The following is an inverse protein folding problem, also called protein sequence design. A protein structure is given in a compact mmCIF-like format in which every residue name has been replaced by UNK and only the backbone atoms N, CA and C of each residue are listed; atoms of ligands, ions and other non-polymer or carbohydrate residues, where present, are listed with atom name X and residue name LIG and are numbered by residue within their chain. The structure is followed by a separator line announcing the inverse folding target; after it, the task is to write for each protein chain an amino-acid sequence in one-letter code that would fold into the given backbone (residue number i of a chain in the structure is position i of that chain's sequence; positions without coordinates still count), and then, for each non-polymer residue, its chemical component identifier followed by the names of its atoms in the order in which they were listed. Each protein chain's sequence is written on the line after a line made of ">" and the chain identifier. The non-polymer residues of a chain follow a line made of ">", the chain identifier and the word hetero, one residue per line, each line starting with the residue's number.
data_IF_805310108131
#
_entry.id   IF_805310108131
#
_cell.length_a   1.000
_cell.length_b   1.000
_cell.length_c   1.000
_cell.angle_alpha   90.00
_cell.angle_beta   90.00
_cell.angle_gamma   90.00
#
_symmetry.space_group_name_H-M   'P 1'
#
loop_
_entity.id
_entity.type
_entity.pdbx_description
1 polymer ?
#
# COMPACT_ATOMS: atom_id res chain seq x y z
N UNK A 1 -47.17 2.19 8.48
CA UNK A 1 -45.81 1.48 8.48
C UNK A 1 -45.10 1.59 7.53
N UNK A 2 -43.82 1.83 7.63
CA UNK A 2 -43.04 2.36 7.22
C UNK A 2 -41.95 0.94 7.70
N UNK A 3 -41.78 0.66 6.23
CA UNK A 3 -40.75 -0.72 6.10
C UNK A 3 -38.77 -0.43 6.05
N UNK A 4 -38.78 -0.79 7.23
CA UNK A 4 -37.07 -0.16 7.95
C UNK A 4 -36.77 -1.59 6.76
N UNK A 5 -36.30 -1.40 5.59
CA UNK A 5 -35.21 -2.45 4.88
C UNK A 5 -33.64 -2.09 5.69
N UNK A 6 -33.52 -2.85 6.57
CA UNK A 6 -31.92 -3.15 7.10
C UNK A 6 -31.15 -2.89 5.76
N UNK A 7 -29.93 -2.28 5.68
CA UNK A 7 -29.16 -2.58 4.44
C UNK A 7 -28.31 -3.74 4.79
N UNK A 8 -28.06 -4.46 3.72
CA UNK A 8 -27.56 -5.72 3.71
C UNK A 8 -25.81 -5.74 3.84
N UNK A 9 -25.61 -6.32 4.44
CA UNK A 9 -24.15 -6.33 5.30
C UNK A 9 -23.24 -7.21 4.15
N UNK A 10 -23.08 -6.72 3.39
CA UNK A 10 -22.34 -7.00 2.41
C UNK A 10 -21.89 -6.34 1.30
N UNK A 11 -22.16 -4.91 1.39
CA UNK A 11 -20.93 -4.15 0.39
C UNK A 11 -20.20 -3.43 2.01
N UNK A 12 -18.96 -4.21 1.52
CA UNK A 12 -17.76 -3.30 2.20
C UNK A 12 -17.38 -1.93 1.40
N UNK A 13 -17.00 -1.23 2.24
CA UNK A 13 -16.86 0.46 2.19
C UNK A 13 -15.31 -0.01 1.21
N UNK A 14 -15.16 -0.46 0.09
CA UNK A 14 -13.44 -0.46 -0.55
C UNK A 14 -13.26 0.35 -1.25
N UNK A 15 -11.71 0.88 -0.97
CA UNK A 15 -11.09 2.36 -1.81
C UNK A 15 -10.94 1.97 -2.58
N UNK A 16 -10.19 0.35 -3.26
CA UNK A 16 -9.55 0.10 -4.12
C UNK A 16 -10.44 -1.68 -4.52
N UNK A 17 -10.47 -1.65 -5.48
CA UNK A 17 -10.88 -3.44 -5.71
C UNK A 17 -10.12 -4.20 -6.98
N UNK A 18 -9.71 -4.90 -6.61
CA UNK A 18 -9.01 -5.47 -8.47
C UNK A 18 -9.49 -6.58 -8.60
N UNK A 19 -10.35 -7.37 -9.70
CA UNK A 19 -10.26 -8.60 -10.00
C UNK A 19 -9.37 -8.77 -10.93
N UNK A 20 -8.56 -9.83 -10.90
CA UNK A 20 -7.93 -10.34 -12.38
C UNK A 20 -7.22 -9.37 -12.57
N UNK A 21 -6.37 -8.41 -12.20
CA UNK A 21 -5.93 -7.33 -12.60
C UNK A 21 -4.50 -7.81 -12.82
N UNK A 22 -4.13 -7.55 -14.06
CA UNK A 22 -2.64 -7.51 -15.05
C UNK A 22 -2.57 -6.32 -15.83
N UNK A 23 -0.79 -6.10 -15.81
CA UNK A 23 -0.79 -5.26 -16.50
C UNK A 23 0.60 -5.76 -17.48
N UNK A 24 0.72 -5.90 -18.50
CA UNK A 24 1.73 -6.45 -19.61
C UNK A 24 2.75 -5.73 -20.54
N UNK A 25 3.51 -5.37 -20.25
CA UNK A 25 4.46 -4.57 -21.10
C UNK A 25 5.52 -5.19 -22.28
N UNK A 26 5.60 -4.45 -23.36
CA UNK A 26 6.57 -5.44 -23.99
C UNK A 26 7.43 -6.49 -23.52
N UNK A 27 8.46 -5.89 -22.53
CA UNK A 27 9.68 -6.53 -21.68
C UNK A 27 8.35 -7.82 -20.97
N UNK A 28 7.30 -7.91 -20.92
CA UNK A 28 6.86 -8.87 -19.58
C UNK A 28 5.32 -8.63 -18.96
N UNK A 29 5.04 -9.10 -17.74
CA UNK A 29 4.50 -8.95 -17.18
C UNK A 29 4.25 -8.03 -15.77
N UNK A 30 3.98 -7.32 -15.34
CA UNK A 30 4.48 -5.98 -14.41
C UNK A 30 3.71 -6.49 -13.53
N UNK A 31 2.54 -6.64 -13.83
CA UNK A 31 1.04 -7.71 -12.77
C UNK A 31 0.11 -8.57 -12.74
N UNK A 32 0.10 -9.58 -12.71
CA UNK A 32 -0.72 -10.67 -13.25
C UNK A 32 -1.36 -11.43 -11.88
N UNK A 33 -2.89 -11.03 -12.83
CA UNK A 33 -3.75 -12.12 -12.01
C UNK A 33 -3.81 -11.53 -10.47
N UNK A 34 -3.74 -10.12 -10.58
CA UNK A 34 -4.14 -9.29 -9.03
C UNK A 34 -5.33 -9.74 -8.26
N UNK A 35 -5.82 -10.05 -7.53
CA UNK A 35 -7.30 -9.82 -6.61
C UNK A 35 -6.83 -9.47 -5.25
N UNK A 36 -7.38 -8.20 -5.26
CA UNK A 36 -7.34 -7.45 -3.36
C UNK A 36 -8.22 -6.79 -3.43
N UNK A 37 -8.66 -6.41 -2.03
CA UNK A 37 -9.39 -4.97 -1.62
C UNK A 37 -8.57 -4.23 -0.77
N UNK A 38 -8.68 -3.18 -0.62
CA UNK A 38 -8.53 -2.08 0.70
C UNK A 38 -9.65 -1.60 0.85
N UNK A 39 -9.63 -1.21 1.92
CA UNK A 39 -10.97 -0.85 3.03
C UNK A 39 -10.55 0.83 2.65
N UNK A 40 -11.84 1.48 2.58
CA UNK A 40 -12.14 2.69 2.96
C UNK A 40 -11.22 3.27 4.24
N UNK A 41 -10.72 4.60 4.45
CA UNK A 41 -10.18 4.71 5.49
C UNK A 41 -9.07 4.38 6.23
N UNK A 42 -8.11 3.67 5.62
CA UNK A 42 -6.87 3.06 5.70
C UNK A 42 -5.97 3.68 5.26
N UNK A 43 -4.75 3.48 5.83
CA UNK A 43 -3.41 3.73 5.28
C UNK A 43 -2.68 2.70 5.37
N UNK A 44 -2.68 2.04 3.74
CA UNK A 44 -2.49 1.13 3.55
C UNK A 44 -0.60 1.42 3.06
N UNK A 45 0.04 0.48 3.31
CA UNK A 45 1.42 -0.07 2.84
C UNK A 45 1.49 -1.03 1.14
N UNK A 46 2.16 -0.30 0.63
CA UNK A 46 2.45 -1.10 -0.43
C UNK A 46 4.00 -1.20 -0.82
N UNK A 47 4.15 -3.00 -0.27
CA UNK A 47 5.22 -3.41 -0.04
C UNK A 47 5.78 -4.15 -0.96
N UNK A 48 6.82 -4.25 -1.97
CA UNK A 48 7.76 -5.01 -2.64
C UNK A 48 8.62 -4.15 -3.07
N UNK A 49 9.68 -5.30 -3.59
CA UNK A 49 11.27 -5.21 -4.28
C UNK A 49 10.73 -4.33 -5.26
N UNK A 50 12.09 -3.48 -5.47
CA UNK A 50 12.23 -2.62 -7.20
C UNK A 50 11.43 -3.56 -8.34
N UNK A 51 10.65 -2.86 -8.75
CA UNK A 51 10.46 -3.87 -10.21
C UNK A 51 8.83 -5.13 -10.12
N UNK A 52 8.43 -4.70 -8.89
CA UNK A 52 7.80 -5.59 -8.29
C UNK A 52 5.75 -5.42 -9.03
N UNK A 53 6.20 -3.95 -9.37
CA UNK A 53 4.91 -3.26 -10.15
C UNK A 53 4.01 -2.28 -8.87
N UNK A 54 4.94 -1.69 -8.01
CA UNK A 54 3.79 -1.28 -7.26
C UNK A 54 3.77 0.02 -7.65
N UNK A 55 4.49 0.88 -9.07
CA UNK A 55 3.85 1.96 -9.76
C UNK A 55 2.96 1.73 -11.01
N UNK A 56 3.40 0.05 -10.89
CA UNK A 56 2.40 0.31 -12.45
C UNK A 56 1.09 -0.13 -11.20
N UNK A 57 0.68 -0.49 -10.01
CA UNK A 57 -0.19 -0.39 -9.59
C UNK A 57 -1.45 0.58 -9.26
N UNK A 58 -0.46 1.78 -8.87
CA UNK A 58 -0.52 3.13 -8.68
C UNK A 58 -1.36 3.93 -10.00
N UNK A 59 -0.37 3.71 -11.05
CA UNK A 59 -0.42 4.06 -12.56
C UNK A 59 -2.15 3.63 -12.99
N UNK A 60 -2.36 2.18 -12.65
CA UNK A 60 -3.35 1.70 -13.30
C UNK A 60 -4.87 2.37 -12.18
N UNK A 61 -4.48 2.14 -11.35
CA UNK A 61 -5.13 3.45 -10.30
C UNK A 61 -5.64 4.84 -10.46
N UNK A 62 -5.17 5.61 -11.12
CA UNK A 62 -4.82 6.72 -11.69
C UNK A 62 -5.07 6.71 -12.94
N UNK A 63 -5.22 5.74 -13.80
CA UNK A 63 -5.34 6.05 -15.53
C UNK A 63 -4.39 6.51 -15.90
N UNK A 64 -3.09 6.75 -15.56
CA UNK A 64 -2.10 6.89 -16.21
C UNK A 64 -1.43 5.69 -17.15
N UNK A 65 -1.52 4.77 -16.58
CA UNK A 65 -1.74 3.17 -17.38
C UNK A 65 -3.39 2.86 -17.51
N UNK A 66 -3.61 1.32 -18.47
CA UNK A 66 -4.44 1.03 -18.82
C UNK A 66 -4.44 -0.47 -18.41
N UNK A 67 -5.03 -1.52 -18.11
CA UNK A 67 -5.26 -2.68 -17.48
C UNK A 67 -4.55 -3.59 -19.07
N UNK A 68 -4.04 -4.56 -18.69
CA UNK A 68 -3.98 -5.44 -20.14
C UNK A 68 -4.85 -6.76 -19.69
N UNK A 69 -5.18 -7.44 -18.34
CA UNK A 69 -6.43 -8.05 -17.81
C UNK A 69 -7.19 -7.80 -17.01
N UNK A 70 -8.14 -8.37 -16.53
CA UNK A 70 -8.93 -7.76 -15.39
C UNK A 70 -9.95 -6.30 -15.24
N UNK A 71 -10.05 -5.94 -13.79
CA UNK A 71 -10.99 -4.68 -13.90
C UNK A 71 -10.54 -3.77 -12.18
N UNK A 72 -10.10 -2.83 -12.26
CA UNK A 72 -9.93 -1.87 -11.14
C UNK A 72 -11.08 -1.14 -10.85
N UNK A 73 -11.70 -0.94 -9.83
CA UNK A 73 -12.39 0.02 -9.36
C UNK A 73 -12.12 0.54 -8.13
N UNK A 74 -12.58 2.32 -8.09
CA UNK A 74 -12.59 3.13 -6.69
C UNK A 74 -13.87 3.66 -6.55
N UNK A 75 -13.74 2.94 -5.27
CA UNK A 75 -15.11 3.18 -4.20
C UNK A 75 -16.30 2.45 -5.06
N UNK A 76 -15.74 1.49 -5.80
CA UNK A 76 -17.44 0.87 -6.58
C UNK A 76 -17.04 1.00 -7.65
N UNK A 77 -16.59 2.77 -8.26
CA UNK A 77 -16.96 2.86 -9.49
C UNK A 77 -15.68 2.45 -10.56
N UNK A 78 -15.46 1.87 -11.48
CA UNK A 78 -14.99 1.82 -12.51
C UNK A 78 -13.52 2.66 -12.55
N UNK A 79 -12.22 2.59 -12.72
CA UNK A 79 -11.44 3.37 -12.96
C UNK A 79 -11.56 4.05 -13.98
N UNK A 80 -11.95 3.53 -14.88
CA UNK A 80 -11.93 4.22 -16.11
C UNK A 80 -13.67 5.83 -16.26
N UNK A 81 -14.18 5.58 -15.15
CA UNK A 81 -15.15 6.37 -15.53
C UNK A 81 -14.70 8.01 -14.93
N UNK A 82 -14.96 8.84 -15.38
CA UNK A 82 -14.62 10.56 -14.78
C UNK A 82 -14.88 10.69 -13.72
N UNK A 83 -15.62 9.95 -13.08
CA UNK A 83 -16.57 10.38 -11.41
C UNK A 83 -15.19 10.14 -10.68
N UNK A 84 -14.41 9.24 -11.04
CA UNK A 84 -13.01 8.72 -9.89
C UNK A 84 -12.28 9.79 -10.28
N UNK A 85 -11.80 10.52 -11.05
CA UNK A 85 -10.70 11.89 -11.05
C UNK A 85 -11.27 12.40 -9.67
N UNK A 86 -12.14 13.48 -9.51
CA UNK A 86 -12.33 13.67 -8.23
C UNK A 86 -12.00 13.29 -6.57
N UNK A 87 -12.32 12.20 -7.13
CA UNK A 87 -11.36 11.32 -5.65
C UNK A 87 -9.93 10.93 -5.61
N UNK A 88 -9.37 10.84 -6.37
CA UNK A 88 -8.33 10.40 -6.31
C UNK A 88 -7.26 11.82 -6.34
N UNK A 89 -6.07 11.42 -5.47
CA UNK A 89 -5.12 12.30 -6.09
C UNK A 89 -4.05 11.36 -5.64
N UNK A 90 -3.04 11.79 -6.72
CA UNK A 90 -1.68 10.92 -7.10
C UNK A 90 -0.26 11.64 -6.77
N UNK A 91 0.40 11.56 -6.23
CA UNK A 91 1.84 11.80 -5.69
C UNK A 91 2.96 10.64 -6.19
N UNK A 92 3.15 11.09 -7.16
CA UNK A 92 4.73 10.40 -8.03
C UNK A 92 6.02 10.65 -7.36
N UNK A 93 6.84 9.95 -7.87
CA UNK A 93 7.99 9.57 -7.04
C UNK A 93 8.93 11.09 -7.47
N UNK A 94 8.89 11.50 -8.72
CA UNK A 94 9.64 12.40 -9.45
C UNK A 94 8.83 13.92 -8.60
N UNK A 95 7.54 13.84 -8.20
CA UNK A 95 7.16 15.00 -7.92
C UNK A 95 6.89 16.04 -9.08
N UNK A 96 6.52 15.54 -10.06
CA UNK A 96 6.06 16.93 -11.47
C UNK A 96 5.63 18.46 -11.01
N UNK A 97 6.23 18.99 -10.67
CA UNK A 97 5.96 20.39 -10.29
C UNK A 97 6.75 21.58 -11.20
N UNK A 98 5.79 22.42 -11.46
CA UNK A 98 5.80 23.60 -12.95
C UNK A 98 7.71 24.37 -11.45
N UNK A 99 8.39 24.19 -12.60
CA UNK A 99 9.66 24.72 -12.01
C UNK A 99 9.94 26.42 -11.57
N UNK A 100 9.53 26.61 -12.85
CA UNK A 100 9.34 28.34 -13.12
C UNK A 100 8.22 29.16 -12.34
N UNK A 101 6.78 28.46 -11.45
CA UNK A 101 5.90 28.92 -10.85
C UNK A 101 6.44 28.91 -9.17
N UNK A 102 6.09 30.10 -8.62
CA UNK A 102 6.19 30.40 -7.45
C UNK A 102 4.98 29.55 -6.65
N UNK A 103 5.19 29.20 -5.37
CA UNK A 103 4.60 28.45 -4.63
C UNK A 103 3.05 28.95 -4.56
N UNK A 104 2.87 30.03 -4.64
CA UNK A 104 1.85 30.77 -4.64
C UNK A 104 0.57 30.36 -5.71
N UNK A 105 1.37 30.67 -6.83
CA UNK A 105 0.93 30.18 -8.57
C UNK A 105 0.39 28.68 -8.51
N UNK A 106 1.62 28.04 -7.73
CA UNK A 106 1.55 26.37 -7.93
C UNK A 106 0.16 26.00 -7.30
N UNK A 107 -0.10 26.63 -6.00
CA UNK A 107 -1.37 26.21 -5.41
C UNK A 107 -2.55 26.94 -5.19
N UNK A 108 -2.47 28.34 -6.59
CA UNK A 108 -3.56 28.51 -7.43
C UNK A 108 -3.90 28.03 -8.42
N UNK A 109 -3.00 27.73 -9.46
CA UNK A 109 -3.62 26.23 -10.70
C UNK A 109 -4.00 25.53 -9.52
N UNK A 110 -3.88 24.77 -8.65
CA UNK A 110 -4.38 23.86 -7.85
C UNK A 110 -5.58 24.05 -7.70
N UNK A 111 -5.79 25.20 -6.90
CA UNK A 111 -7.36 25.93 -6.81
C UNK A 111 -8.30 25.83 -8.60
N UNK A 112 -7.70 26.38 -9.61
CA UNK A 112 -8.51 26.24 -10.28
C UNK A 112 -8.72 24.95 -11.29
N UNK A 113 -8.21 24.02 -11.12
CA UNK A 113 -8.10 22.72 -11.33
C UNK A 113 -8.88 22.21 -10.42
N UNK A 114 -9.29 21.93 -9.13
CA UNK A 114 -10.27 21.25 -8.19
C UNK A 114 -11.17 22.20 -7.79
N UNK A 115 -12.52 21.85 -8.30
CA UNK A 115 -13.74 22.76 -7.94
C UNK A 115 -13.97 22.07 -6.62
N UNK A 116 -13.45 21.31 -5.80
CA UNK A 116 -13.35 21.21 -4.33
C UNK A 116 -12.27 21.37 -3.20
N UNK A 117 -11.22 22.17 -3.66
CA UNK A 117 -9.85 22.82 -3.21
C UNK A 117 -9.86 23.44 -1.62
N UNK A 118 -9.32 22.87 -0.93
CA UNK A 118 -8.98 23.16 0.55
C UNK A 118 -7.96 24.15 0.33
N UNK A 119 -8.16 25.60 0.28
CA UNK A 119 -6.65 26.35 0.57
C UNK A 119 -6.32 26.31 2.08
N UNK A 120 -7.25 26.43 2.77
CA UNK A 120 -6.83 26.58 4.18
C UNK A 120 -5.84 25.30 4.66
N UNK A 121 -6.14 23.70 3.97
CA UNK A 121 -5.32 22.87 4.02
C UNK A 121 -4.08 22.80 3.52
N UNK A 122 -4.00 23.30 2.54
CA UNK A 122 -2.98 23.36 1.25
C UNK A 122 -1.84 24.58 2.06
N UNK A 123 -2.21 25.87 2.55
CA UNK A 123 -1.53 26.71 3.35
C UNK A 123 -1.05 26.25 4.54
N UNK A 124 -1.85 25.75 5.60
CA UNK A 124 -1.63 24.89 6.61
C UNK A 124 -0.11 24.18 6.36
N UNK A 125 -0.09 23.30 5.19
CA UNK A 125 1.24 22.42 5.05
C UNK A 125 1.75 22.66 4.63
N UNK A 126 2.32 24.35 3.30
CA UNK A 126 2.99 25.32 2.92
C UNK A 126 3.60 25.59 4.21
N UNK A 127 2.76 26.14 5.22
CA UNK A 127 3.43 26.84 6.69
C UNK A 127 4.12 26.31 6.95
N UNK A 128 3.67 24.91 7.64
CA UNK A 128 4.14 24.38 8.42
C UNK A 128 5.62 24.07 8.22
N UNK A 129 5.96 24.08 6.75
CA UNK A 129 7.61 23.93 6.40
C UNK A 129 8.05 24.85 6.15
N UNK A 130 7.77 25.88 7.09
CA UNK A 130 8.27 27.53 6.20
C UNK A 130 8.61 27.53 5.13
N UNK A 131 7.55 27.45 4.09
CA UNK A 131 8.49 27.26 2.29
C UNK A 131 7.83 28.80 2.10
N UNK A 132 8.73 29.60 1.60
CA UNK A 132 7.98 31.08 1.67
C UNK A 132 6.78 30.98 -0.13
N UNK A 133 5.77 31.35 0.10
CA UNK A 133 5.35 31.45 -1.14
C UNK A 133 5.40 31.81 -2.26
N UNK A 134 6.26 33.43 -2.05
CA UNK A 134 7.16 34.04 -3.32
C UNK A 134 8.13 33.08 -4.11
N UNK A 135 8.37 31.77 -3.58
CA UNK A 135 9.64 31.25 -3.65
C UNK A 135 9.62 30.63 -5.33
N UNK A 136 10.49 30.20 -6.08
CA UNK A 136 9.97 29.66 -6.92
C UNK A 136 10.41 28.04 -6.59
N UNK A 137 9.49 27.30 -7.19
CA UNK A 137 9.34 25.52 -6.89
C UNK A 137 10.53 25.23 -7.41
N UNK A 138 11.17 25.88 -8.66
CA UNK A 138 12.68 25.40 -8.92
C UNK A 138 13.58 25.38 -8.04
N UNK A 139 13.85 26.53 -6.87
CA UNK A 139 14.74 27.13 -5.72
C UNK A 139 14.68 26.55 -4.75
N UNK A 140 13.68 25.41 -4.46
CA UNK A 140 13.30 24.53 -3.06
C UNK A 140 13.90 23.35 -3.35
N UNK A 141 13.97 23.07 -1.79
CA UNK A 141 14.85 22.07 -1.17
C UNK A 141 14.16 20.93 -1.38
N UNK A 142 14.49 19.71 -1.50
CA UNK A 142 13.90 18.39 -1.71
C UNK A 142 12.84 18.18 -0.88
N UNK A 143 12.42 18.54 0.23
CA UNK A 143 11.96 18.49 1.35
C UNK A 143 10.95 19.26 1.46
N UNK A 144 10.78 20.76 0.83
CA UNK A 144 10.89 21.92 1.02
C UNK A 144 9.06 21.47 -0.61
N UNK A 145 9.90 21.43 -1.47
CA UNK A 145 9.19 20.54 -2.85
C UNK A 145 8.27 19.51 -2.43
N UNK A 146 8.57 18.07 -1.89
CA UNK A 146 7.74 17.61 -1.11
C UNK A 146 6.62 18.16 -0.66
N UNK A 147 6.73 19.21 0.36
CA UNK A 147 5.92 19.57 1.11
C UNK A 147 4.68 20.54 -0.01
N UNK A 148 5.39 20.99 -0.88
CA UNK A 148 4.37 21.85 -1.81
C UNK A 148 3.31 20.53 -2.81
N UNK A 149 4.22 19.41 -2.67
CA UNK A 149 3.39 18.43 -3.56
C UNK A 149 2.47 17.81 -2.58
N UNK A 150 2.84 17.74 -1.47
CA UNK A 150 1.81 17.39 -0.33
C UNK A 150 0.33 18.47 -0.03
N UNK A 151 1.01 19.14 -0.34
CA UNK A 151 -0.26 20.66 -0.09
C UNK A 151 -1.21 20.60 -1.61
N UNK A 152 -1.00 20.10 -2.41
CA UNK A 152 -1.62 20.08 -3.81
C UNK A 152 -2.26 18.94 -3.68
N UNK A 153 -2.04 17.77 -3.50
CA UNK A 153 -2.55 16.77 -3.04
C UNK A 153 -3.69 16.41 -2.09
N UNK A 154 -3.51 17.16 -0.66
CA UNK A 154 -4.39 17.14 0.22
C UNK A 154 -5.60 18.76 -0.29
N UNK A 155 -5.03 19.77 -0.65
CA UNK A 155 -5.91 20.84 -1.16
C UNK A 155 -6.88 20.09 -2.06
N UNK A 156 -6.40 19.03 -3.14
CA UNK A 156 -7.66 18.84 -3.78
C UNK A 156 -8.23 18.08 -2.89
N UNK A 157 -8.72 17.89 -1.70
CA UNK A 157 -9.32 16.70 -1.21
C UNK A 157 -10.15 15.55 -1.61
N UNK A 158 -8.84 14.65 -1.75
CA UNK A 158 -9.06 13.58 -2.34
C UNK A 158 -9.79 12.56 -1.16
N UNK A 159 -10.89 11.48 -1.47
CA UNK A 159 -11.30 10.30 -0.90
C UNK A 159 -9.77 9.14 -0.50
N UNK A 160 -9.07 9.40 -1.94
CA UNK A 160 -8.25 8.18 -2.09
C UNK A 160 -7.02 8.88 -2.50
N UNK A 161 -6.12 8.91 -1.60
CA UNK A 161 -4.56 9.54 -1.79
C UNK A 161 -3.48 8.53 -1.89
N UNK A 162 -3.12 8.27 -3.44
CA UNK A 162 -1.81 7.52 -3.89
C UNK A 162 -0.59 8.07 -4.04
N UNK A 163 0.57 6.91 -2.87
CA UNK A 163 2.04 7.87 -2.94
C UNK A 163 2.79 7.14 -3.50
N UNK A 164 3.52 7.41 -4.33
CA UNK A 164 4.78 6.58 -4.98
C UNK A 164 5.88 6.89 -4.62
N UNK A 165 6.59 6.60 -3.81
CA UNK A 165 7.64 6.66 -2.72
C UNK A 165 7.85 8.38 -1.85
N UNK A 166 7.19 8.73 -1.57
CA UNK A 166 6.72 10.21 -0.93
C UNK A 166 7.73 10.81 -0.82
N UNK A 167 8.26 9.57 0.58
CA UNK A 167 9.26 10.30 1.56
C UNK A 167 11.22 10.23 1.03
N UNK A 168 11.09 9.67 -0.18
CA UNK A 168 12.63 8.89 -0.69
C UNK A 168 13.89 9.79 -0.73
N UNK A 169 12.82 11.35 -0.78
CA UNK A 169 14.41 12.49 -0.71
C UNK A 169 14.12 13.37 0.33
N UNK A 170 13.63 12.86 1.61
CA UNK A 170 13.85 13.37 2.87
C UNK A 170 14.77 13.17 3.73
N UNK A 171 15.04 13.87 4.48
CA UNK A 171 16.35 13.36 5.46
C UNK A 171 15.38 13.30 6.71
N UNK A 172 15.72 11.96 7.77
CA UNK A 172 14.96 11.54 8.96
C UNK A 172 14.53 12.30 9.74
N UNK A 173 14.97 13.95 9.88
CA UNK A 173 13.89 14.47 10.66
C UNK A 173 12.29 15.20 9.58
N UNK A 174 12.89 15.31 8.34
CA UNK A 174 11.76 15.83 7.58
C UNK A 174 10.44 15.21 6.80
N UNK A 175 11.23 13.76 7.18
CA UNK A 175 10.62 12.58 7.24
C UNK A 175 9.69 12.39 7.98
N UNK A 176 9.97 12.02 9.43
CA UNK A 176 9.06 12.29 10.55
C UNK A 176 7.63 13.09 10.64
N UNK A 177 8.37 14.65 10.20
CA UNK A 177 7.37 15.23 10.31
C UNK A 177 6.36 15.48 9.46
N UNK A 178 6.68 14.84 7.89
CA UNK A 178 5.90 14.50 6.76
C UNK A 178 5.01 13.56 6.75
N UNK A 179 5.44 12.48 7.88
CA UNK A 179 4.33 10.93 8.23
C UNK A 179 3.86 11.79 9.53
N UNK A 180 3.74 12.33 10.05
CA UNK A 180 2.79 12.87 10.83
C UNK A 180 2.13 14.10 10.87
N UNK A 181 1.81 14.57 9.54
CA UNK A 181 1.44 15.36 8.86
C UNK A 181 0.69 14.60 8.13
N UNK A 182 0.86 13.67 7.04
CA UNK A 182 0.13 12.28 6.24
C UNK A 182 -1.31 12.07 6.90
N UNK A 183 -0.44 11.42 8.38
CA UNK A 183 -1.19 10.68 9.50
C UNK A 183 -2.59 11.95 9.65
N UNK A 184 -2.17 12.60 10.05
CA UNK A 184 -2.85 13.77 10.81
C UNK A 184 -4.05 14.23 9.77
N UNK A 185 -3.54 14.55 8.77
CA UNK A 185 -4.70 15.05 7.30
C UNK A 185 -5.66 14.06 6.89
N UNK A 186 -5.10 12.21 6.93
CA UNK A 186 -5.68 11.36 6.65
C UNK A 186 -6.78 10.88 7.79
N UNK A 187 -6.50 10.92 8.77
CA UNK A 187 -7.40 10.75 9.84
C UNK A 187 -8.42 12.16 10.22
N UNK A 188 -8.09 12.99 9.80
CA UNK A 188 -9.08 14.07 10.45
C UNK A 188 -10.33 14.31 9.16
N UNK A 189 -9.65 13.59 7.95
CA UNK A 189 -10.81 13.84 7.05
C UNK A 189 -11.42 11.85 6.22
N UNK A 190 -10.42 11.00 7.39
CA UNK A 190 -10.91 10.18 6.65
C UNK A 190 -10.30 9.54 5.18
N UNK A 191 -9.42 9.75 4.90
CA UNK A 191 -8.76 10.25 3.34
C UNK A 191 -8.26 8.36 3.51
N UNK A 192 -8.12 7.79 2.50
CA UNK A 192 -7.60 6.16 2.38
C UNK A 192 -6.48 6.39 2.11
N UNK A 193 -5.32 6.03 2.55
CA UNK A 193 -3.99 6.54 1.78
C UNK A 193 -3.64 5.05 1.51
N UNK A 194 -2.64 5.08 0.42
CA UNK A 194 -1.88 3.95 -0.63
C UNK A 194 -0.37 4.50 -1.07
N UNK A 195 0.48 4.02 -0.31
CA UNK A 195 1.55 4.80 0.10
C UNK A 195 2.61 3.51 -0.19
N UNK A 196 3.52 3.46 -1.14
CA UNK A 196 4.65 2.43 -1.67
C UNK A 196 5.56 3.19 -0.80
N UNK A 197 6.47 2.05 -0.26
CA UNK A 197 7.75 2.64 0.32
C UNK A 197 8.72 1.17 0.13
N UNK A 198 9.77 1.70 -0.06
CA UNK A 198 10.93 0.19 0.35
C UNK A 198 11.82 0.42 1.56
N UNK A 199 11.06 1.31 2.52
CA UNK A 199 11.79 0.93 3.92
C UNK A 199 10.34 0.64 4.67
N UNK A 200 10.90 -0.52 5.42
CA UNK A 200 9.86 -1.27 6.36
C UNK A 200 9.41 -0.96 7.75
N UNK A 201 10.31 -0.15 8.26
CA UNK A 201 10.14 0.82 9.16
C UNK A 201 9.41 1.77 8.99
N UNK A 202 9.32 2.28 7.87
CA UNK A 202 8.47 3.60 7.84
C UNK A 202 6.61 3.47 7.61
N UNK A 203 6.49 1.86 7.36
CA UNK A 203 5.07 1.18 7.19
C UNK A 203 4.65 0.56 8.27
N UNK A 204 5.54 0.86 9.17
CA UNK A 204 5.19 -0.56 10.94
C UNK A 204 4.53 0.68 11.54
N UNK A 205 4.84 2.03 11.63
CA UNK A 205 4.61 3.11 12.46
C UNK A 205 3.30 3.63 11.65
N UNK A 206 2.99 3.78 10.59
CA UNK A 206 2.08 4.71 9.72
C UNK A 206 1.00 3.70 9.34
N UNK A 207 0.89 2.18 8.70
CA UNK A 207 0.34 1.63 7.90
C UNK A 207 -0.77 0.65 9.17
N UNK A 208 -1.67 0.57 8.83
CA UNK A 208 -3.19 -0.40 9.73
C UNK A 208 -3.10 -1.48 8.70
N UNK A 209 -2.87 -1.35 7.41
CA UNK A 209 -3.42 -2.66 6.19
C UNK A 209 -2.04 -2.74 5.26
N UNK A 210 -2.09 -3.44 4.86
CA UNK A 210 -0.55 -4.13 4.23
C UNK A 210 -1.01 -4.81 2.59
N UNK A 211 -0.04 -4.35 1.63
CA UNK A 211 -0.65 -5.03 0.40
C UNK A 211 0.82 -5.51 -0.27
N UNK A 212 1.47 -6.36 0.13
CA UNK A 212 2.71 -6.81 -0.08
C UNK A 212 2.45 -7.84 -1.96
N UNK A 213 3.50 -7.08 -2.87
CA UNK A 213 3.37 -7.19 -4.31
C UNK A 213 4.98 -7.57 -4.69
N UNK A 214 4.91 -9.09 -5.11
CA UNK A 214 6.27 -9.83 -5.39
C UNK A 214 5.86 -10.65 -6.59
N UNK A 215 7.07 -10.30 -7.68
CA UNK A 215 7.23 -10.71 -9.11
C UNK A 215 5.89 -10.20 -9.71
N UNK A 216 4.93 -9.47 -9.40
CA UNK A 216 3.62 -8.82 -10.26
C UNK A 216 2.86 -9.66 -9.61
N UNK A 217 2.78 -10.25 -8.22
CA UNK A 217 1.73 -10.69 -7.59
C UNK A 217 0.93 -10.52 -6.11
N UNK A 218 0.06 -10.65 -5.77
CA UNK A 218 -0.21 -9.89 -4.60
C UNK A 218 0.46 -11.47 -3.91
N UNK A 219 1.41 -11.16 -2.79
CA UNK A 219 1.56 -11.86 -1.47
C UNK A 219 0.37 -12.29 -0.58
N UNK A 220 0.77 -10.96 0.05
CA UNK A 220 -0.10 -10.61 1.41
C UNK A 220 -0.77 -9.17 0.31
N UNK A 221 -2.41 -9.41 1.77
CA UNK A 221 -3.16 -8.46 1.58
C UNK A 221 -4.15 -8.65 2.64
N UNK A 222 -4.14 -7.76 3.74
CA UNK A 222 -4.93 -7.11 5.01
C UNK A 222 -4.26 -6.59 6.08
N UNK A 223 -5.01 -6.70 6.98
CA UNK A 223 -4.80 -5.54 8.40
C UNK A 223 -3.51 -5.89 9.04
N UNK A 224 -2.44 -5.34 9.26
CA UNK A 224 -0.96 -5.45 9.76
C UNK A 224 -1.42 -6.44 11.17
N UNK A 225 -2.30 -6.11 12.12
CA UNK A 225 -2.46 -6.72 13.55
C UNK A 225 -3.07 -8.54 13.12
N UNK A 226 -3.72 -8.84 11.84
CA UNK A 226 -4.06 -9.83 11.59
C UNK A 226 -2.81 -10.73 10.47
N UNK A 227 -1.81 -10.09 9.67
CA UNK A 227 -0.83 -10.56 9.04
C UNK A 227 0.32 -10.95 10.36
N UNK A 228 0.75 -10.14 11.14
CA UNK A 228 1.52 -10.17 11.89
C UNK A 228 1.44 -11.76 12.59
N UNK A 229 0.64 -11.67 13.19
CA UNK A 229 0.14 -13.27 14.53
C UNK A 229 -0.30 -14.42 14.01
N UNK A 230 -0.78 -14.44 12.37
CA UNK A 230 -0.60 -15.44 11.99
C UNK A 230 0.52 -16.00 11.43
N UNK A 231 1.73 -15.60 11.51
CA UNK A 231 3.09 -16.37 11.50
C UNK A 231 3.87 -16.66 12.86
N UNK A 232 4.41 -17.89 12.72
CA UNK A 232 5.36 -17.98 13.70
C UNK A 232 6.88 -18.29 13.49
N UNK A 233 7.65 -17.75 14.24
CA UNK A 233 9.02 -17.81 14.18
C UNK A 233 9.57 -19.07 14.94
N UNK A 234 10.24 -20.45 14.34
CA UNK A 234 10.40 -21.41 14.88
C UNK A 234 12.06 -21.86 14.63
N UNK A 235 12.65 -22.25 15.86
CA UNK A 235 14.11 -22.45 16.05
C UNK A 235 14.16 -23.96 16.83
N UNK A 236 15.25 -24.90 16.10
CA UNK A 236 15.29 -26.50 16.56
C UNK A 236 16.60 -26.79 15.74
N UNK A 237 16.57 -28.00 16.07
CA UNK A 237 17.95 -28.32 16.16
C UNK A 237 17.48 -29.62 15.10
N UNK A 238 18.39 -29.73 14.09
CA UNK A 238 17.89 -30.61 13.08
C UNK A 238 18.82 -32.28 13.63
N UNK A 239 18.30 -33.40 13.58
CA UNK A 239 18.86 -34.42 13.95
C UNK A 239 19.99 -35.06 12.88
N UNK A 240 19.33 -34.88 11.52
CA UNK A 240 20.44 -35.52 10.46
C UNK A 240 20.47 -34.21 9.65
N UNK A 241 20.78 -33.31 9.62
CA UNK A 241 21.27 -31.85 8.99
C UNK A 241 20.40 -31.70 7.65
N UNK A 242 18.52 -31.80 7.94
CA UNK A 242 18.14 -31.85 6.79
C UNK A 242 16.85 -31.16 7.72
N UNK A 243 15.91 -30.29 6.82
CA UNK A 243 15.02 -29.73 7.27
C UNK A 243 13.92 -31.20 8.57
N UNK A 244 13.03 -30.65 9.55
CA UNK A 244 12.78 -31.37 10.35
C UNK A 244 10.91 -32.08 9.49
N UNK A 245 10.78 -33.24 9.01
CA UNK A 245 9.78 -33.32 8.47
C UNK A 245 8.15 -32.96 9.17
N UNK A 246 8.24 -32.56 10.55
CA UNK A 246 7.14 -31.85 10.94
C UNK A 246 6.47 -31.33 10.22
N UNK A 247 7.94 -29.98 9.78
CA UNK A 247 7.38 -28.52 8.90
C UNK A 247 6.44 -28.63 7.64
N UNK A 248 6.33 -29.85 7.34
CA UNK A 248 5.40 -30.58 6.39
C UNK A 248 4.18 -30.40 6.95
N UNK A 249 3.93 -30.13 8.00
CA UNK A 249 2.23 -30.34 8.57
C UNK A 249 1.73 -28.92 8.81
N UNK A 250 2.66 -27.50 8.45
CA UNK A 250 2.74 -26.28 8.33
C UNK A 250 2.41 -25.91 7.19
N UNK A 251 2.31 -24.63 7.07
CA UNK A 251 2.28 -23.20 5.87
C UNK A 251 4.25 -23.18 6.01
N UNK A 252 4.77 -23.91 5.61
CA UNK A 252 6.09 -22.53 5.79
C UNK A 252 6.16 -21.98 4.43
N UNK A 253 6.64 -20.80 5.00
CA UNK A 253 6.85 -19.24 4.52
C UNK A 253 8.30 -19.11 3.87
N UNK A 254 9.28 -19.33 4.91
CA UNK A 254 10.64 -19.45 4.86
C UNK A 254 11.19 -20.27 5.59
N UNK A 255 12.85 -21.18 5.02
CA UNK A 255 13.35 -22.06 6.28
C UNK A 255 14.92 -21.74 5.70
N UNK A 256 15.63 -22.34 6.82
CA UNK A 256 17.03 -22.19 6.73
C UNK A 256 17.51 -22.78 7.51
N UNK A 257 18.67 -23.36 7.20
CA UNK A 257 19.47 -24.45 7.85
C UNK A 257 20.80 -24.36 7.77
N UNK A 258 21.17 -23.64 9.12
CA UNK A 258 22.62 -23.85 9.38
C UNK A 258 23.23 -24.78 10.42
N UNK A 259 23.99 -25.51 9.52
CA UNK A 259 24.64 -26.70 10.34
C UNK A 259 23.32 -27.82 10.93
N UNK A 260 23.51 -27.91 11.86
CA UNK A 260 22.35 -28.52 12.76
C UNK A 260 21.10 -27.77 13.01
N UNK A 261 21.02 -26.59 13.30
CA UNK A 261 20.10 -25.47 13.93
C UNK A 261 19.52 -24.90 12.42
N UNK A 262 17.80 -25.30 12.40
CA UNK A 262 17.10 -25.02 11.39
C UNK A 262 15.81 -23.57 11.88
N UNK A 263 16.11 -22.52 11.37
CA UNK A 263 14.90 -21.82 11.52
C UNK A 263 14.22 -21.90 10.58
N UNK A 264 12.35 -21.50 10.89
CA UNK A 264 11.59 -21.54 9.74
C UNK A 264 10.50 -20.80 9.97
N UNK A 265 10.00 -19.66 9.11
CA UNK A 265 8.80 -18.85 9.64
C UNK A 265 7.73 -19.48 9.22
N UNK A 266 7.02 -19.95 9.83
CA UNK A 266 5.34 -21.03 9.72
C UNK A 266 4.89 -20.08 9.67
N UNK A 267 3.23 -20.54 9.18
CA UNK A 267 2.12 -20.19 9.57
C UNK A 267 1.30 -21.64 10.02
N UNK A 268 1.04 -21.96 11.42
CA UNK A 268 0.88 -22.87 11.52
C UNK A 268 -0.39 -23.65 11.52
N UNK A 269 -0.88 -24.81 11.45
CA UNK A 269 -1.93 -25.58 10.37
C UNK A 269 -2.38 -26.72 12.11
N UNK A 270 -1.57 -26.43 12.90
CA UNK A 270 -1.70 -27.34 14.21
C UNK A 270 -1.00 -26.93 15.39
N UNK A 271 -1.31 -27.93 16.24
CA UNK A 271 0.27 -27.95 17.22
C UNK A 271 1.59 -28.06 16.90
N UNK A 272 2.78 -27.27 17.22
CA UNK A 272 3.80 -27.14 16.86
C UNK A 272 4.41 -27.79 18.35
N UNK A 273 5.59 -28.93 17.70
CA UNK A 273 6.44 -29.45 18.41
C UNK A 273 6.87 -28.84 20.12
N UNK A 274 7.06 -29.43 21.04
CA UNK A 274 7.51 -28.71 22.15
C UNK A 274 8.80 -28.40 22.22
N UNK A 275 9.68 -29.12 21.89
CA UNK A 275 11.32 -28.93 21.66
C UNK A 275 11.74 -28.12 20.68
N UNK A 276 10.70 -27.47 19.88
CA UNK A 276 11.01 -26.54 18.73
C UNK A 276 10.69 -24.86 19.68
N UNK A 277 11.59 -23.78 20.04
CA UNK A 277 11.72 -22.77 20.54
C UNK A 277 10.59 -21.93 19.73
N UNK A 278 9.71 -20.95 20.15
CA UNK A 278 8.81 -20.05 19.32
C UNK A 278 9.18 -19.09 19.77
N UNK A 279 9.22 -17.90 18.98
CA UNK A 279 9.15 -16.28 18.65
C UNK A 279 7.71 -15.90 17.75
N UNK A 280 7.38 -15.03 18.22
CA UNK A 280 6.78 -13.47 17.44
C UNK A 280 7.30 -12.46 16.56
N UNK A 281 6.84 -13.38 15.38
CA UNK A 281 7.98 -12.22 14.27
C UNK A 281 7.67 -11.07 14.17
N UNK A 282 8.58 -10.01 14.04
CA UNK A 282 8.15 -8.44 13.65
C UNK A 282 7.60 -8.61 11.92
N UNK A 283 6.88 -7.25 11.82
CA UNK A 283 6.34 -7.22 11.03
C UNK A 283 7.31 -7.41 9.41
N UNK A 284 8.64 -6.96 9.85
CA UNK A 284 10.06 -6.58 9.07
C UNK A 284 10.15 -8.26 8.66
N UNK A 285 10.41 -9.04 9.45
CA UNK A 285 10.69 -10.12 9.33
C UNK A 285 9.78 -11.23 8.70
N UNK A 286 8.47 -10.96 9.00
CA UNK A 286 7.45 -11.72 8.26
C UNK A 286 7.48 -10.78 6.53
N UNK A 287 7.96 -9.61 6.29
CA UNK A 287 7.71 -9.00 5.21
C UNK A 287 8.93 -9.80 4.08
N UNK A 288 9.88 -9.87 4.87
CA UNK A 288 11.08 -10.65 4.23
C UNK A 288 10.88 -12.09 4.37
N UNK A 289 10.43 -12.77 4.91
CA UNK A 289 10.37 -14.36 4.53
C UNK A 289 9.87 -13.67 3.57
N UNK A 290 8.51 -13.49 3.44
CA UNK A 290 7.39 -13.42 1.94
C UNK A 290 8.01 -12.91 0.80
N UNK A 291 9.31 -11.83 1.11
CA UNK A 291 9.47 -11.33 -0.33
C UNK A 291 11.26 -12.22 -0.56
N UNK A 292 11.51 -13.03 -0.01
CA UNK A 292 12.69 -14.14 -0.08
C UNK A 292 11.84 -15.02 -0.42
N UNK A 293 10.98 -15.53 -0.57
CA UNK A 293 9.81 -16.80 -0.96
C UNK A 293 9.01 -16.98 -1.61
N UNK A 294 9.35 -16.16 -2.95
CA UNK A 294 7.83 -16.08 -4.00
C UNK A 294 7.10 -17.23 -4.19
N UNK A 295 7.23 -18.03 -3.75
CA UNK A 295 6.81 -19.17 -4.34
C UNK A 295 6.00 -19.98 -2.66
N UNK A 296 6.04 -19.17 -1.73
CA UNK A 296 5.02 -19.20 -0.44
C UNK A 296 3.91 -18.84 -0.94
N UNK A 297 2.92 -19.72 -0.04
CA UNK A 297 1.04 -19.41 -0.40
C UNK A 297 0.62 -18.29 -0.03
N UNK A 298 0.09 -17.14 -0.68
CA UNK A 298 -0.35 -15.93 -0.50
C UNK A 298 -1.24 -16.28 0.88
N UNK A 299 -0.99 -15.02 1.17
CA UNK A 299 -2.13 -14.53 2.95
C UNK A 299 -2.55 -13.92 2.27
N UNK A 300 -4.61 -13.99 2.48
CA UNK A 300 -4.85 -13.19 3.24
C UNK A 300 -6.01 -12.92 4.04
N UNK A 301 -6.02 -11.82 4.82
CA UNK A 301 -7.03 -11.40 5.73
C UNK A 301 -8.63 -12.02 5.17
N UNK A 302 -9.48 -12.24 6.23
CA UNK A 302 -10.82 -11.61 6.10
C UNK A 302 -11.75 -10.70 5.14
N UNK A 303 -12.21 -10.98 3.58
CA UNK A 303 -12.50 -9.54 2.97
C UNK A 303 -11.50 -9.45 2.03
N UNK A 304 -10.17 -9.14 2.36
CA UNK A 304 -8.51 -8.50 1.44
C UNK A 304 -8.82 -9.41 0.13
N UNK A 305 -9.31 -10.48 -0.34
CA UNK A 305 -9.70 -10.75 -1.35
C UNK A 305 -10.80 -10.98 -1.74
N UNK A 306 -10.66 -10.85 -3.42
CA UNK A 306 -11.64 -10.52 -3.91
C UNK A 306 -12.21 -12.21 -4.71
N UNK A 307 -13.36 -12.91 -4.54
CA UNK A 307 -13.73 -14.36 -4.92
C UNK A 307 -13.96 -13.98 -6.31
N UNK A 308 -12.96 -15.29 -7.04
CA UNK A 308 -13.70 -14.97 -8.48
C UNK A 308 -14.80 -15.55 -8.84
N UNK A 309 -16.24 -14.44 -8.40
CA UNK A 309 -17.73 -14.92 -8.88
C UNK A 309 -17.83 -15.45 -10.02
N UNK A 310 -18.02 -16.79 -10.05
CA UNK A 310 -18.45 -17.33 -10.96
C UNK A 310 -18.26 -16.89 -12.86
N UNK A 311 -17.55 -17.38 -13.76
CA UNK A 311 -17.74 -17.37 -15.08
C UNK A 311 -18.77 -18.50 -14.85
N UNK A 312 -20.21 -18.04 -15.01
CA UNK A 312 -21.08 -18.55 -15.47
C UNK A 312 -20.87 -19.16 -17.06
N UNK A 313 -20.44 -19.98 -17.42
CA UNK A 313 -20.48 -20.55 -18.81
C UNK A 313 -21.87 -20.36 -19.53
N UNK A 314 -22.07 -19.83 -20.24
CA UNK A 314 -23.28 -19.60 -21.56
C UNK A 314 -22.89 -20.04 -22.80
#
# INVERSE_FOLDING_TARGET
>A
VADTSTPNATSGNWALEARGLGKRYRRGWALRDCSFRIPAGRICGLVGPNGAGKSTLLGLATRQVQPTTGDLRVFGVPVDDPAVLPQVAFLGQDKPLFKRFTVAETLRMGAELNPGWDAAAAHRIVRAGNVPMGAKVGTLSGGQRTRVAFALAFGKRPDLLLLDEPMSDLDPLARDEMSTLLMAEAVERGTTVVMSSHMLTELEDMCDYLLVVSEGRIRMAGDADALVPAHTLVTGVSRDGSLPPELAGHTVVESRLQGRQFQAMVRPRGPLPADWERAEPSLEEVLLAHLRSPDAPPLYTQGARVDAEGTQAA
#
